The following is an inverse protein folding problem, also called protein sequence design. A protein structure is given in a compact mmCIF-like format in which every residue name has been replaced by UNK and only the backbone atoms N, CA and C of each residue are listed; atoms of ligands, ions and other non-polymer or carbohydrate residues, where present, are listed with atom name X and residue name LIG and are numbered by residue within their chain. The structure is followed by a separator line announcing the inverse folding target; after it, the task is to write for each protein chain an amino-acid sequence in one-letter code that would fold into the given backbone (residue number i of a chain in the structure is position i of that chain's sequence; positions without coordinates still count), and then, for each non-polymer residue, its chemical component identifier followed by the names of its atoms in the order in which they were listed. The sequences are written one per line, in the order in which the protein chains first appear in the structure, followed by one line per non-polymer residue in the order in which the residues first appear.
data_IF_543815735993
#
_entry.id   IF_543815735993
#
_cell.length_a   1.000
_cell.length_b   1.000
_cell.length_c   1.000
_cell.angle_alpha   90.00
_cell.angle_beta   90.00
_cell.angle_gamma   90.00
#
_symmetry.space_group_name_H-M   'P 1'
#
loop_
_entity.id
_entity.type
_entity.pdbx_description
1 polymer ?
#
# COMPACT_ATOMS: atom_id res chain seq x y z
N UNK A 1 -21.82 9.98 7.35
CA UNK A 1 -21.24 10.77 6.00
C UNK A 1 -21.67 10.23 4.78
N UNK A 2 -22.87 9.28 4.83
CA UNK A 2 -23.57 8.42 3.44
C UNK A 2 -24.81 9.48 3.45
N UNK A 3 -24.91 10.68 3.99
CA UNK A 3 -25.76 10.98 3.46
C UNK A 3 -26.01 12.63 2.97
N UNK A 4 -25.08 12.80 1.88
CA UNK A 4 -24.64 14.01 1.03
C UNK A 4 -25.01 13.04 -0.51
N UNK A 5 -25.87 12.83 -1.05
CA UNK A 5 -26.37 12.91 -2.71
C UNK A 5 -25.06 13.42 -3.30
N UNK A 6 -24.45 12.57 -3.95
CA UNK A 6 -23.35 12.63 -5.09
C UNK A 6 -22.19 13.18 -4.30
N UNK A 7 -21.62 12.78 -3.27
CA UNK A 7 -20.21 12.99 -2.65
C UNK A 7 -19.93 11.83 -1.96
N UNK A 8 -18.69 11.71 -2.50
CA UNK A 8 -17.90 10.43 -2.42
C UNK A 8 -16.60 11.28 -1.16
N UNK A 9 -16.47 10.21 -0.28
CA UNK A 9 -15.37 10.58 0.51
C UNK A 9 -14.38 9.56 0.35
N UNK A 10 -13.00 10.03 0.00
CA UNK A 10 -12.49 8.82 -0.32
C UNK A 10 -11.00 9.34 0.54
N UNK A 11 -10.48 8.36 1.31
CA UNK A 11 -9.74 7.96 2.25
C UNK A 11 -7.90 7.72 1.76
N UNK A 12 -7.04 8.71 2.03
CA UNK A 12 -5.61 8.86 1.53
C UNK A 12 -4.54 7.86 2.66
N UNK A 13 -4.54 7.84 3.41
CA UNK A 13 -3.46 7.22 3.97
C UNK A 13 -3.87 5.13 3.98
N UNK A 14 -2.87 4.83 3.45
CA UNK A 14 -3.32 3.20 3.66
C UNK A 14 -3.21 2.47 5.13
N UNK A 15 -2.33 3.25 5.96
CA UNK A 15 -3.07 2.55 7.07
C UNK A 15 -4.26 2.49 7.54
N UNK A 16 -5.32 3.37 6.85
CA UNK A 16 -6.28 3.82 7.45
C UNK A 16 -7.46 3.08 6.67
N UNK A 17 -7.29 2.41 5.44
CA UNK A 17 -8.36 1.96 4.52
C UNK A 17 -9.78 1.17 4.96
N UNK A 18 -9.27 0.43 6.05
CA UNK A 18 -10.34 -0.42 6.47
C UNK A 18 -11.12 0.47 7.28
N UNK A 19 -10.38 1.33 8.29
CA UNK A 19 -11.39 2.23 9.20
C UNK A 19 -12.08 3.50 8.40
N UNK A 20 -11.69 3.68 7.78
CA UNK A 20 -12.33 5.01 6.47
C UNK A 20 -13.50 4.31 5.44
N UNK A 21 -13.46 2.94 5.50
CA UNK A 21 -14.42 1.91 4.98
C UNK A 21 -15.86 1.71 5.60
N UNK A 22 -15.50 1.77 7.36
CA UNK A 22 -15.98 1.36 8.67
C UNK A 22 -16.91 2.81 8.79
N UNK A 23 -16.40 3.79 8.43
CA UNK A 23 -16.51 4.95 8.71
C UNK A 23 -17.30 5.87 7.82
N UNK A 24 -17.81 4.89 6.31
CA UNK A 24 -18.43 5.52 5.00
C UNK A 24 -17.73 5.85 4.09
N UNK A 25 -16.45 5.83 3.91
CA UNK A 25 -15.42 6.53 3.31
C UNK A 25 -16.10 5.56 1.95
N UNK A 26 -15.99 6.08 0.73
CA UNK A 26 -16.50 5.11 -0.76
C UNK A 26 -15.29 4.18 -1.18
N UNK A 27 -14.03 4.94 -0.57
CA UNK A 27 -13.18 4.56 -1.52
C UNK A 27 -11.32 4.94 -0.95
N UNK A 28 -10.38 4.64 -1.45
CA UNK A 28 -9.37 4.76 -0.92
C UNK A 28 -8.03 4.82 -2.49
N UNK A 29 -7.30 6.09 -1.66
CA UNK A 29 -6.28 6.28 -2.79
C UNK A 29 -5.01 5.98 -2.30
N UNK A 30 -3.92 5.07 -3.09
CA UNK A 30 -3.03 3.89 -2.05
C UNK A 30 -1.58 4.20 -3.18
N UNK A 31 -0.71 4.54 -2.19
CA UNK A 31 0.53 4.84 -3.05
C UNK A 31 0.91 3.45 -3.10
N UNK A 32 0.92 2.59 -1.96
CA UNK A 32 1.18 1.37 -1.92
C UNK A 32 0.90 0.14 -2.72
N UNK A 33 -0.21 0.69 -3.55
CA UNK A 33 -0.85 -0.20 -4.41
C UNK A 33 0.06 -0.14 -5.88
N UNK A 34 0.74 0.41 -5.97
CA UNK A 34 1.50 0.27 -6.94
C UNK A 34 2.49 -1.03 -6.85
N UNK A 35 2.72 -1.33 -5.89
CA UNK A 35 3.73 -2.50 -5.69
C UNK A 35 2.88 -3.64 -5.28
N UNK A 36 1.91 -3.27 -4.72
CA UNK A 36 0.89 -4.39 -3.73
C UNK A 36 -0.59 -4.04 -3.73
N UNK A 37 -1.33 -4.25 -5.61
CA UNK A 37 -2.06 -3.95 -5.62
C UNK A 37 -3.56 -4.86 -5.22
N UNK A 38 -3.16 -6.39 -5.21
CA UNK A 38 -3.53 -7.15 -4.70
C UNK A 38 -4.02 -6.79 -3.30
N UNK A 39 -2.90 -7.06 -2.19
CA UNK A 39 -3.44 -7.35 -0.94
C UNK A 39 -3.90 -5.56 -0.81
N UNK A 40 -3.74 -4.73 -1.34
CA UNK A 40 -4.64 -3.03 -1.24
C UNK A 40 -6.47 -3.37 -1.79
N UNK A 41 -6.44 -4.56 -2.87
CA UNK A 41 -7.59 -4.74 -3.12
C UNK A 41 -8.09 -5.76 -1.86
N UNK A 42 -7.88 -6.54 -1.75
CA UNK A 42 -8.24 -7.62 -0.81
C UNK A 42 -8.80 -6.82 0.53
N UNK A 43 -9.02 -5.37 1.09
CA UNK A 43 -9.47 -4.82 2.32
C UNK A 43 -10.43 -5.13 1.73
N UNK A 44 -10.76 -3.94 0.46
CA UNK A 44 -11.68 -3.67 -0.13
C UNK A 44 -12.97 -4.46 -0.39
N UNK A 45 -12.40 -5.60 -0.74
CA UNK A 45 -12.89 -6.73 -1.36
C UNK A 45 -13.86 -7.76 -0.18
N UNK A 46 -12.89 -8.05 0.83
CA UNK A 46 -13.18 -8.60 1.82
C UNK A 46 -14.42 -7.70 2.74
N UNK A 47 -14.48 -6.26 2.81
CA UNK A 47 -15.20 -5.57 3.22
C UNK A 47 -16.73 -5.39 2.45
N UNK A 48 -16.70 -5.34 1.51
CA UNK A 48 -17.67 -5.35 0.30
C UNK A 48 -18.26 -6.79 0.44
N UNK A 49 -17.66 -7.54 0.63
CA UNK A 49 -18.52 -8.76 0.82
C UNK A 49 -19.46 -8.96 1.98
N UNK A 50 -18.80 -7.62 2.59
CA UNK A 50 -19.47 -8.36 4.75
C UNK A 50 -18.86 -9.04 5.18
N UNK A 51 -17.37 -9.07 5.01
CA UNK A 51 -15.98 -10.04 5.78
C UNK A 51 -15.35 -8.13 6.11
N UNK A 52 -15.80 -8.52 7.55
CA UNK A 52 -14.85 -6.97 8.01
C UNK A 52 -14.13 -7.46 8.53
N UNK A 53 -13.60 -8.75 9.48
CA UNK A 53 -12.81 -9.13 9.85
C UNK A 53 -11.81 -9.71 9.24
N UNK A 54 -11.46 -9.88 7.99
CA UNK A 54 -11.10 -10.38 6.90
C UNK A 54 -10.67 -9.03 6.58
N UNK A 55 -11.33 -8.32 6.18
CA UNK A 55 -10.73 -6.83 5.96
C UNK A 55 -10.27 -6.46 7.26
N UNK A 56 -10.08 -6.49 8.27
CA UNK A 56 -8.85 -5.93 9.12
C UNK A 56 -7.89 -6.94 9.09
N UNK A 57 -7.82 -7.72 8.54
CA UNK A 57 -6.54 -8.54 8.44
C UNK A 57 -5.48 -8.12 7.40
N UNK A 58 -6.33 -7.73 6.43
CA UNK A 58 -6.13 -7.45 5.21
C UNK A 58 -5.14 -6.31 5.33
N UNK A 59 -5.44 -5.28 6.56
CA UNK A 59 -5.03 -4.15 6.58
C UNK A 59 -3.81 -4.33 7.54
N UNK A 60 -3.75 -5.10 8.13
CA UNK A 60 -2.20 -5.12 8.98
C UNK A 60 -1.46 -5.73 7.86
N UNK A 61 -1.85 -6.58 7.29
CA UNK A 61 -0.90 -7.34 5.99
C UNK A 61 -0.31 -6.12 5.74
N UNK A 62 -1.33 -4.90 5.29
CA UNK A 62 -0.92 -3.93 4.23
C UNK A 62 -0.08 -2.98 5.41
N UNK A 63 -0.57 -2.58 6.48
CA UNK A 63 0.32 -1.94 7.54
C UNK A 63 1.56 -2.51 8.11
N UNK A 64 2.01 -4.27 7.79
CA UNK A 64 3.26 -4.70 7.95
C UNK A 64 4.36 -4.23 6.76
N UNK A 65 3.68 -4.68 5.59
CA UNK A 65 4.38 -4.24 4.41
C UNK A 65 5.04 -2.43 4.70
N UNK A 66 4.04 -1.77 5.01
CA UNK A 66 3.98 -0.53 4.53
C UNK A 66 4.59 -0.21 5.53
N UNK A 67 5.01 -0.77 6.63
CA UNK A 67 5.77 -0.12 8.22
C UNK A 67 7.48 -0.42 7.48
N UNK A 68 7.30 -1.82 7.70
CA UNK A 68 9.32 -2.58 7.04
C UNK A 68 9.78 -1.72 5.42
N UNK A 69 8.59 -1.53 4.78
CA UNK A 69 9.36 -0.96 3.79
C UNK A 69 9.99 0.64 3.54
N UNK A 70 8.87 1.25 4.62
CA UNK A 70 8.88 2.70 4.40
C UNK A 70 10.16 3.26 5.85
N UNK A 71 10.73 2.28 6.61
CA UNK A 71 11.82 2.24 7.27
C UNK A 71 12.96 2.19 6.54
N UNK A 72 12.93 1.43 5.27
CA UNK A 72 14.16 1.39 4.17
C UNK A 72 14.55 2.64 4.14
N UNK A 73 13.65 3.65 3.62
CA UNK A 73 13.88 5.00 2.67
C UNK A 73 12.24 5.88 2.82
N UNK A 74 12.66 7.06 2.51
CA UNK A 74 11.53 7.74 2.01
C UNK A 74 10.50 7.27 1.12
N UNK A 75 9.37 7.41 1.43
CA UNK A 75 7.94 6.28 1.14
C UNK A 75 8.28 6.75 -0.80
N UNK A 76 8.17 7.19 -1.27
CA UNK A 76 8.27 7.67 -2.36
C UNK A 76 9.08 6.58 -3.45
N UNK A 77 10.39 7.08 -2.59
CA UNK A 77 11.68 6.40 -3.02
C UNK A 77 11.68 4.90 -2.93
N UNK A 78 11.22 4.43 -1.67
CA UNK A 78 11.18 2.97 -1.60
C UNK A 78 10.06 2.55 -2.79
N UNK A 79 9.20 2.78 -2.71
CA UNK A 79 8.01 2.23 -3.84
C UNK A 79 8.53 2.15 -5.37
N UNK A 80 9.06 3.26 -5.40
CA UNK A 80 9.93 3.19 -6.45
C UNK A 80 10.59 1.89 -7.10
N UNK A 81 12.10 2.15 -6.00
CA UNK A 81 12.88 1.46 -6.12
C UNK A 81 12.42 0.10 -6.11
N UNK A 82 11.15 -0.20 -5.29
CA UNK A 82 10.86 -1.60 -4.98
C UNK A 82 10.20 -1.76 -6.67
N UNK A 83 9.51 -1.50 -7.34
CA UNK A 83 8.94 -1.13 -8.73
C UNK A 83 9.65 -1.69 -10.15
N UNK A 84 11.12 -1.15 -9.68
CA UNK A 84 12.18 -1.41 -10.06
C UNK A 84 12.75 -2.85 -9.90
N UNK A 85 12.96 -2.91 -9.03
CA UNK A 85 13.20 -4.63 -8.44
C UNK A 85 12.51 -5.98 -8.82
N UNK A 86 11.14 -5.14 -9.30
CA UNK A 86 10.04 -6.02 -9.76
C UNK A 86 10.01 -6.58 -11.18
N UNK A 87 11.01 -5.46 -11.99
CA UNK A 87 11.41 -5.58 -13.13
C UNK A 87 10.36 -4.75 -14.35
N UNK A 88 9.62 -3.34 -13.22
CA UNK A 88 9.05 -2.34 -13.97
C UNK A 88 9.80 -1.07 -13.95
N UNK A 89 10.09 -0.53 -15.04
CA UNK A 89 11.06 0.22 -16.10
C UNK A 89 10.02 1.76 -15.82
N UNK A 90 10.04 1.82 -14.52
CA UNK A 90 9.58 3.17 -14.22
C UNK A 90 10.07 4.64 -13.93
N UNK A 91 11.59 4.45 -14.32
CA UNK A 91 12.45 5.51 -14.24
C UNK A 91 12.84 5.84 -12.86
N UNK A 92 14.11 6.67 -12.47
CA UNK A 92 14.66 6.78 -11.96
C UNK A 92 13.36 7.88 -10.79
N UNK A 93 13.88 8.47 -9.46
CA UNK A 93 13.13 9.14 -8.92
C UNK A 93 14.01 10.55 -8.75
N UNK A 94 13.63 11.34 -9.24
CA UNK A 94 14.09 12.87 -9.72
C UNK A 94 15.11 13.50 -8.26
N UNK A 95 14.53 12.60 -7.09
CA UNK A 95 15.61 13.22 -6.40
C UNK A 95 16.24 11.81 -6.35
N UNK A 96 17.84 12.82 -5.92
CA UNK A 96 18.99 11.45 -6.05
C UNK A 96 19.47 10.41 -4.54
N UNK A 97 18.22 9.81 -4.90
CA UNK A 97 18.09 8.62 -3.49
C UNK A 97 19.10 7.28 -4.22
N UNK A 98 20.12 7.67 -3.06
CA UNK A 98 21.34 6.64 -3.97
C UNK A 98 20.70 5.20 -2.79
N UNK A 99 20.39 4.35 -3.41
CA UNK A 99 20.52 2.83 -2.14
C UNK A 99 21.45 2.62 -2.29
N UNK A 100 21.81 1.75 -0.74
CA UNK A 100 23.33 0.98 -0.77
C UNK A 100 22.63 -0.46 -1.03
N UNK A 101 23.60 -1.28 -1.09
CA UNK A 101 23.34 -2.32 -2.01
C UNK A 101 22.30 -3.22 -0.97
N UNK A 102 22.45 -2.71 1.12
CA UNK A 102 21.97 -3.56 2.06
C UNK A 102 20.86 -3.24 2.05
N UNK A 103 20.26 -1.54 1.39
CA UNK A 103 19.15 -1.48 1.58
C UNK A 103 18.38 -2.11 0.53
N UNK A 104 18.30 -2.34 -0.60
CA UNK A 104 18.27 -3.39 -2.26
C UNK A 104 17.77 -4.57 -1.34
N UNK A 105 19.30 -5.35 -0.95
CA UNK A 105 18.60 -6.65 -0.10
C UNK A 105 17.61 -6.65 0.69
N UNK A 106 17.58 -5.41 1.77
CA UNK A 106 16.33 -6.00 2.74
C UNK A 106 15.07 -5.17 1.66
N UNK A 107 15.14 -4.38 0.60
CA UNK A 107 13.55 -4.18 -0.32
C UNK A 107 13.45 -5.69 -0.55
N UNK A 108 14.24 -6.00 -1.69
CA UNK A 108 13.87 -7.41 -2.09
C UNK A 108 13.81 -8.92 -1.38
N UNK A 109 13.47 -8.49 -0.22
CA UNK A 109 13.18 -9.44 1.24
C UNK A 109 12.49 -9.31 1.77
N UNK A 110 11.82 -7.85 1.64
CA UNK A 110 10.06 -7.86 1.94
C UNK A 110 9.62 -7.56 0.49
N UNK A 111 10.04 -7.61 -0.34
CA UNK A 111 8.99 -7.91 -1.54
C UNK A 111 8.83 -9.63 -1.43
N UNK A 112 9.52 -10.08 -1.11
CA UNK A 112 9.70 -11.37 -0.77
C UNK A 112 8.51 -12.25 0.12
N UNK A 113 8.80 -11.44 1.07
CA UNK A 113 8.28 -11.67 2.74
C UNK A 113 6.67 -11.74 2.13
N UNK A 114 6.25 -10.03 1.79
CA UNK A 114 4.98 -10.42 1.66
C UNK A 114 4.47 -10.51 0.15
N UNK A 115 5.18 -11.14 -0.67
CA UNK A 115 4.80 -12.21 -2.06
C UNK A 115 4.04 -10.75 -2.68
N UNK A 116 4.87 -9.98 -2.50
CA UNK A 116 4.57 -8.92 -3.61
C UNK A 116 5.02 -8.73 -5.47
N UNK A 117 5.71 -9.93 -5.59
CA UNK A 117 6.33 -9.83 -6.73
C UNK A 117 5.92 -10.31 -8.02
#
# INVERSE_FOLDING_TARGET
MRDIDGFNVLNGPDSLIHKGFVEGCSACISGLANIAPREINAIWSRFHAGDIEGSYEAQESVTGLRTDLYKVAFSPAAVKKALQLMGHDVGDSRYAVNFTPEQISEIQQIIRHYNIN
#
